data_IF_651291626376
#
_entry.id   IF_651291626376
#
_cell.length_a   1.000
_cell.length_b   1.000
_cell.length_c   1.000
_cell.angle_alpha   90.00
_cell.angle_beta   90.00
_cell.angle_gamma   90.00
#
_symmetry.space_group_name_H-M   'P 1'
#
loop_
_entity.id
_entity.type
_entity.pdbx_description
1 polymer ?
#
# COMPACT_ATOMS: atom_id res chain seq x y z
N UNK A 1 -11.55 11.50 -3.77
CA UNK A 1 -10.41 11.34 -3.74
C UNK A 1 -9.83 10.57 -4.85
N UNK A 2 -9.29 11.34 -5.69
CA UNK A 2 -9.09 11.10 -7.27
C UNK A 2 -7.21 9.89 -6.74
N UNK A 3 -7.54 8.66 -7.50
CA UNK A 3 -6.31 7.88 -7.31
C UNK A 3 -5.58 8.32 -8.40
N UNK A 4 -4.07 8.55 -7.84
CA UNK A 4 -2.96 8.44 -8.64
C UNK A 4 -2.94 7.22 -9.91
N UNK A 5 -3.95 7.03 -10.38
CA UNK A 5 -3.52 6.32 -11.94
C UNK A 5 -2.96 7.30 -12.97
N UNK A 6 -1.73 6.79 -13.78
CA UNK A 6 -1.22 7.03 -14.71
C UNK A 6 -2.18 6.90 -15.93
N UNK A 7 -3.01 7.38 -16.17
CA UNK A 7 -3.92 7.28 -17.24
C UNK A 7 -4.43 6.27 -17.74
N UNK A 8 -3.89 5.12 -17.43
CA UNK A 8 -3.74 3.58 -18.09
C UNK A 8 -3.70 2.48 -17.68
N UNK A 9 -4.61 2.45 -16.32
CA UNK A 9 -4.85 1.56 -15.92
C UNK A 9 -3.73 0.69 -14.58
N UNK A 10 -2.67 1.53 -14.25
CA UNK A 10 -1.29 0.73 -13.70
C UNK A 10 -1.23 1.69 -12.70
N UNK A 11 -1.18 0.87 -11.59
CA UNK A 11 -0.11 1.81 -10.39
C UNK A 11 1.07 2.53 -10.69
N UNK A 12 1.12 3.60 -10.51
CA UNK A 12 2.39 4.49 -10.12
C UNK A 12 2.88 4.47 -9.24
N UNK A 13 4.44 4.66 -9.23
CA UNK A 13 5.74 4.49 -8.50
C UNK A 13 6.29 5.23 -8.22
N UNK A 14 6.59 5.96 -6.87
CA UNK A 14 7.54 6.98 -6.68
C UNK A 14 8.36 6.46 -5.54
N UNK A 15 9.87 7.59 -6.40
CA UNK A 15 10.56 7.12 -5.00
C UNK A 15 10.47 8.55 -3.88
N UNK A 16 10.19 8.10 -3.13
CA UNK A 16 10.20 9.18 -1.77
C UNK A 16 11.25 9.63 -1.15
N UNK A 17 12.15 8.65 -1.01
CA UNK A 17 13.48 9.23 -0.55
C UNK A 17 13.97 10.38 -1.67
N UNK A 18 14.00 10.59 -3.00
CA UNK A 18 14.21 11.57 -4.09
C UNK A 18 13.45 12.38 -4.08
N UNK A 19 12.17 12.24 -3.81
CA UNK A 19 10.80 12.93 -4.12
C UNK A 19 9.76 12.83 -3.30
N UNK A 20 9.82 13.10 -2.10
CA UNK A 20 8.95 13.25 -1.38
C UNK A 20 7.14 13.39 -1.34
N UNK A 21 7.61 14.71 -2.41
CA UNK A 21 5.69 15.03 -2.92
C UNK A 21 5.43 14.47 -3.64
N UNK A 22 5.79 13.01 -4.23
CA UNK A 22 4.89 12.39 -5.72
C UNK A 22 4.48 13.03 -6.62
N UNK A 23 5.36 14.10 -7.00
CA UNK A 23 5.38 15.12 -8.11
C UNK A 23 4.90 14.42 -9.31
N UNK A 24 6.38 13.44 -9.63
CA UNK A 24 6.55 12.66 -10.78
C UNK A 24 6.27 11.10 -9.77
N UNK A 25 6.50 10.34 -11.16
CA UNK A 25 6.32 8.93 -10.96
C UNK A 25 7.92 8.71 -11.86
N UNK A 26 8.17 7.40 -11.07
CA UNK A 26 9.35 6.65 -11.25
C UNK A 26 9.44 6.30 -13.25
N UNK A 27 10.68 6.95 -13.68
CA UNK A 27 10.50 6.84 -15.45
C UNK A 27 11.57 5.67 -15.57
N UNK A 28 10.69 4.57 -16.65
CA UNK A 28 11.35 3.19 -16.79
C UNK A 28 10.59 2.35 -16.22
N UNK A 29 11.37 1.05 -16.44
CA UNK A 29 10.76 -0.16 -16.48
C UNK A 29 11.20 -0.42 -14.99
N UNK A 30 9.84 -0.47 -14.15
CA UNK A 30 9.81 -0.78 -12.35
C UNK A 30 9.40 -2.25 -12.34
N UNK A 31 9.19 -2.80 -12.95
CA UNK A 31 8.95 -4.37 -13.64
C UNK A 31 9.13 -5.18 -12.05
N UNK A 32 10.28 -5.14 -11.82
CA UNK A 32 10.97 -5.66 -10.67
C UNK A 32 10.45 -5.01 -9.40
N UNK A 33 9.92 -3.97 -9.05
CA UNK A 33 9.65 -4.15 -8.15
C UNK A 33 7.44 -4.27 -8.23
N UNK A 34 7.10 -4.41 -9.42
CA UNK A 34 6.02 -4.38 -9.89
C UNK A 34 5.39 -5.66 -9.30
N UNK A 35 6.01 -6.58 -9.64
CA UNK A 35 5.05 -8.19 -9.73
C UNK A 35 5.78 -8.10 -7.93
N UNK A 36 6.60 -8.01 -7.22
CA UNK A 36 6.36 -8.76 -5.95
C UNK A 36 5.63 -7.71 -5.12
N UNK A 37 5.59 -6.38 -5.18
CA UNK A 37 4.43 -5.70 -5.02
C UNK A 37 2.94 -6.34 -5.26
N UNK A 38 2.85 -6.28 -6.15
CA UNK A 38 1.75 -6.91 -6.84
C UNK A 38 1.18 -8.52 -5.89
N UNK A 39 1.93 -9.08 -5.90
CA UNK A 39 1.76 -10.40 -5.04
C UNK A 39 1.70 -10.10 -3.17
N UNK A 40 2.02 -9.25 -2.91
CA UNK A 40 2.14 -8.79 -1.33
C UNK A 40 0.70 -7.71 -1.26
N UNK A 41 0.63 -7.21 -2.17
CA UNK A 41 -0.85 -6.44 -1.99
C UNK A 41 -2.07 -7.39 -2.34
N UNK A 42 -2.07 -8.39 -3.33
CA UNK A 42 -2.92 -9.62 -3.27
C UNK A 42 -2.97 -10.24 -1.93
N UNK A 43 -1.94 -10.66 -1.45
CA UNK A 43 -2.29 -11.50 -0.18
C UNK A 43 -2.45 -10.85 0.89
N UNK A 44 -2.33 -9.71 1.25
CA UNK A 44 -2.27 -8.80 1.91
C UNK A 44 -4.00 -8.26 2.32
N UNK A 45 -4.61 -8.12 0.93
CA UNK A 45 -6.48 -7.70 0.15
C UNK A 45 -6.77 -9.32 0.96
N UNK A 46 -6.39 -10.48 0.68
CA UNK A 46 -6.79 -11.65 1.29
C UNK A 46 -6.80 -11.75 2.98
N UNK A 47 -5.89 -10.98 3.38
CA UNK A 47 -6.34 -11.30 5.05
C UNK A 47 -7.63 -10.15 5.36
N UNK A 48 -8.22 -9.25 4.74
CA UNK A 48 -9.51 -8.39 4.93
C UNK A 48 -10.54 -9.16 4.90
N UNK A 49 -10.53 -10.35 4.27
CA UNK A 49 -11.80 -11.42 3.97
C UNK A 49 -11.89 -12.50 5.27
N UNK A 50 -10.37 -12.80 5.46
CA UNK A 50 -9.79 -13.75 6.59
C UNK A 50 -10.50 -13.31 7.61
N UNK A 51 -9.98 -12.36 7.89
CA UNK A 51 -9.45 -11.72 9.51
C UNK A 51 -10.72 -10.71 9.38
N UNK A 52 -12.08 -10.56 10.04
CA UNK A 52 -13.06 -9.22 10.20
C UNK A 52 -12.26 -7.93 10.84
N UNK A 53 -12.34 -7.13 10.53
CA UNK A 53 -12.37 -5.71 11.12
C UNK A 53 -11.82 -5.50 12.69
N UNK A 54 -11.08 -4.92 13.27
CA UNK A 54 -11.29 -4.67 14.69
C UNK A 54 -12.24 -3.98 14.58
N UNK A 55 -13.14 -4.36 16.10
CA UNK A 55 -14.28 -3.65 16.28
C UNK A 55 -13.82 -2.29 16.91
N UNK A 56 -14.73 -1.41 16.34
CA UNK A 56 -14.09 -0.14 17.52
C UNK A 56 -14.35 -0.40 18.82
N UNK A 57 -13.23 0.73 19.42
CA UNK A 57 -13.18 0.17 20.87
C UNK A 57 -12.49 -0.84 21.36
N UNK A 58 -11.74 -1.58 20.61
CA UNK A 58 -11.32 -2.95 21.00
C UNK A 58 -10.00 -2.80 21.82
N UNK A 59 -9.53 -3.18 23.15
CA UNK A 59 -8.49 -2.81 23.69
C UNK A 59 -7.40 -2.84 23.09
N UNK A 60 -6.17 -2.05 23.36
CA UNK A 60 -5.18 -2.38 22.51
C UNK A 60 -4.17 -3.11 23.43
N UNK A 61 -3.68 -4.73 22.67
CA UNK A 61 -3.35 -5.64 23.31
C UNK A 61 -1.58 -5.09 23.96
N UNK A 62 -1.59 -3.90 23.51
CA UNK A 62 0.14 -4.02 23.79
C UNK A 62 0.33 -2.68 24.75
N UNK A 63 -0.74 -2.09 25.37
CA UNK A 63 -1.15 -1.21 26.60
C UNK A 63 -0.29 -2.07 27.58
N UNK A 64 1.05 -1.52 28.42
CA UNK A 64 1.60 -2.22 29.46
C UNK A 64 0.63 -2.33 30.51
N UNK A 65 0.73 -3.32 30.67
CA UNK A 65 -0.37 -3.60 32.40
C UNK A 65 0.97 -2.97 33.34
N UNK A 66 0.82 -1.93 34.43
CA UNK A 66 1.43 -1.56 35.31
C UNK A 66 1.48 -2.56 36.46
#
# INVERSE_FOLDING_TARGET
TENPTIGNGFAAFYNVLERPAEISPQAGPVSWLRFPIGKFLTDHLETFERHPAIAPGTPDPYVPND
#
